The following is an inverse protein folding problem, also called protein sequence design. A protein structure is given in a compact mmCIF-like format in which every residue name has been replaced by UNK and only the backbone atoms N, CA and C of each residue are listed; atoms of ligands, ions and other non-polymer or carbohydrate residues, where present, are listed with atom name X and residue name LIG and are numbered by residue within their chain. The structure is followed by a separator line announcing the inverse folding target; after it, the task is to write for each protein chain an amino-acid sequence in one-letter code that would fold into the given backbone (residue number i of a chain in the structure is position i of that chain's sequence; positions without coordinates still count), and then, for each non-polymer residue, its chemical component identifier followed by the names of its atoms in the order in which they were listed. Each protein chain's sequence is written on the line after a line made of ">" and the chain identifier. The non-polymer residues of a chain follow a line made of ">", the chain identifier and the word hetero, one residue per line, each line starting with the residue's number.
data_IF_433248250116
#
_entry.id   IF_433248250116
#
_cell.length_a   1.000
_cell.length_b   1.000
_cell.length_c   1.000
_cell.angle_alpha   90.00
_cell.angle_beta   90.00
_cell.angle_gamma   90.00
#
_symmetry.space_group_name_H-M   'P 1'
#
loop_
_entity.id
_entity.type
_entity.pdbx_description
1 polymer ?
#
# COMPACT_ATOMS: atom_id res chain seq x y z
N UNK A 1 5.90 -19.71 3.97
CA UNK A 1 7.29 -18.82 3.57
C UNK A 1 7.69 -18.98 1.88
N UNK A 2 7.76 -20.00 1.24
CA UNK A 2 8.50 -19.48 -0.37
C UNK A 2 8.14 -18.25 -0.44
N UNK A 3 7.49 -17.23 -0.48
CA UNK A 3 7.15 -15.92 -1.31
C UNK A 3 8.25 -15.08 -0.85
N UNK A 4 8.56 -15.44 0.71
CA UNK A 4 9.12 -14.34 1.54
C UNK A 4 10.92 -14.51 1.32
N UNK A 5 11.14 -16.22 1.49
CA UNK A 5 12.43 -16.34 1.00
C UNK A 5 12.96 -15.99 -0.56
N UNK A 6 12.03 -16.12 -1.84
CA UNK A 6 11.94 -15.60 -2.97
C UNK A 6 12.37 -14.23 -2.62
N UNK A 7 11.47 -13.42 -1.82
CA UNK A 7 12.36 -11.87 -1.77
C UNK A 7 13.22 -11.58 -1.55
N UNK A 8 13.94 -12.46 -0.23
CA UNK A 8 15.30 -12.11 0.14
C UNK A 8 16.70 -12.69 -0.87
N UNK A 9 16.26 -13.26 -2.32
CA UNK A 9 17.27 -13.77 -3.10
C UNK A 9 17.11 -13.15 -4.03
N UNK A 10 16.03 -12.03 -4.59
CA UNK A 10 15.68 -10.83 -5.17
C UNK A 10 16.75 -10.12 -5.43
N UNK A 11 17.83 -9.50 -6.94
CA UNK A 11 18.57 -8.42 -6.47
C UNK A 11 17.57 -7.63 -5.96
N UNK A 12 18.18 -6.46 -5.62
CA UNK A 12 17.92 -4.80 -5.33
C UNK A 12 16.75 -4.07 -6.47
N UNK A 13 15.94 -3.97 -5.98
CA UNK A 13 14.73 -3.15 -7.55
C UNK A 13 13.83 -2.46 -6.65
N UNK A 14 13.10 -1.86 -6.91
CA UNK A 14 11.86 -1.07 -6.58
C UNK A 14 10.79 -1.48 -7.05
N UNK A 15 9.49 -1.92 -6.04
CA UNK A 15 8.27 -2.17 -6.07
C UNK A 15 7.58 -1.31 -7.50
N UNK A 16 6.61 -1.70 -8.31
CA UNK A 16 5.64 -1.00 -9.06
C UNK A 16 5.16 0.22 -8.62
N UNK A 17 4.63 0.13 -7.25
CA UNK A 17 4.34 1.22 -6.35
C UNK A 17 4.56 2.10 -5.72
N UNK A 18 6.24 2.13 -5.75
CA UNK A 18 7.18 2.79 -5.01
C UNK A 18 7.77 3.51 -6.74
N UNK A 19 7.73 3.18 -8.04
CA UNK A 19 7.74 3.60 -8.73
C UNK A 19 6.72 4.59 -9.30
N UNK A 20 5.63 4.52 -8.76
CA UNK A 20 4.08 4.95 -9.07
C UNK A 20 4.12 5.60 -7.64
N UNK A 21 4.58 6.09 -6.80
CA UNK A 21 5.22 7.26 -5.90
C UNK A 21 6.32 7.85 -6.05
N UNK A 22 7.46 7.64 -6.61
CA UNK A 22 8.63 8.76 -7.24
C UNK A 22 7.97 9.50 -8.65
N UNK A 23 7.02 8.73 -9.35
CA UNK A 23 7.14 9.65 -10.60
C UNK A 23 5.51 10.30 -10.27
N UNK A 24 5.09 10.08 -8.94
CA UNK A 24 3.59 11.42 -8.51
C UNK A 24 2.57 10.79 -8.96
N UNK A 25 2.47 9.29 -9.34
CA UNK A 25 1.21 8.74 -10.19
C UNK A 25 0.09 8.17 -8.95
N UNK A 26 -0.85 8.34 -9.26
CA UNK A 26 -1.77 7.52 -8.12
C UNK A 26 -1.20 6.31 -8.05
N UNK A 27 -1.63 6.01 -6.80
CA UNK A 27 -1.38 4.45 -5.91
C UNK A 27 -2.16 3.34 -6.28
N UNK A 28 -1.75 2.25 -6.17
CA UNK A 28 -3.09 0.72 -6.28
C UNK A 28 -3.68 0.86 -4.37
N UNK A 29 -3.52 1.82 -3.97
CA UNK A 29 -3.86 1.32 -2.56
C UNK A 29 -4.99 0.85 -2.13
N UNK A 30 -6.35 1.14 -2.77
CA UNK A 30 -7.18 0.40 -2.34
C UNK A 30 -7.58 -0.80 -3.18
N UNK A 31 -6.86 -1.05 -4.22
CA UNK A 31 -6.77 -2.33 -5.43
C UNK A 31 -5.90 -3.58 -4.13
N UNK A 32 -4.80 -3.13 -3.61
CA UNK A 32 -3.90 -3.64 -2.95
C UNK A 32 -4.09 -4.01 -1.59
N UNK A 33 -4.47 -2.71 -1.03
CA UNK A 33 -4.57 -2.88 1.03
C UNK A 33 -5.82 -2.28 1.11
N UNK A 34 -6.93 -1.49 0.44
CA UNK A 34 -8.29 -1.59 1.05
C UNK A 34 -9.12 -2.37 0.83
N UNK A 35 -8.73 -3.56 -0.32
CA UNK A 35 -9.44 -4.83 -0.37
C UNK A 35 -9.20 -5.93 0.66
N UNK A 36 -7.85 -6.18 1.00
CA UNK A 36 -7.15 -6.42 1.85
C UNK A 36 -8.26 -6.27 3.56
N UNK A 37 -7.91 -4.83 3.57
CA UNK A 37 -8.25 -4.52 5.18
C UNK A 37 -9.72 -3.99 5.24
N UNK A 38 -10.45 -4.48 3.65
CA UNK A 38 -11.93 -4.15 4.57
C UNK A 38 -12.56 -6.07 4.49
N UNK A 39 -11.74 -6.94 4.06
CA UNK A 39 -12.01 -8.16 4.21
C UNK A 39 -11.90 -8.60 5.75
N UNK A 40 -10.33 -8.05 5.94
CA UNK A 40 -10.12 -8.46 7.47
C UNK A 40 -11.51 -7.95 8.16
N UNK A 41 -11.54 -6.91 8.33
CA UNK A 41 -12.62 -6.21 9.11
C UNK A 41 -14.06 -6.86 8.85
N UNK A 42 -14.01 -7.46 7.80
CA UNK A 42 -15.64 -8.16 7.52
C UNK A 42 -15.98 -9.35 8.50
N UNK A 43 -14.38 -10.33 8.67
CA UNK A 43 -14.25 -11.16 9.08
C UNK A 43 -13.99 -11.30 10.45
N UNK A 44 -13.85 -10.03 11.06
CA UNK A 44 -13.09 -9.98 12.06
C UNK A 44 -12.15 -10.60 12.78
N UNK A 45 -11.22 -10.77 11.50
CA UNK A 45 -9.48 -11.05 11.71
C UNK A 45 -8.95 -9.91 12.15
N UNK A 46 -8.03 -9.74 13.52
CA UNK A 46 -6.91 -8.36 13.36
C UNK A 46 -6.03 -8.58 13.16
N UNK A 47 -5.70 -7.42 11.57
CA UNK A 47 -5.16 -6.75 10.65
C UNK A 47 -4.36 -5.66 10.92
N UNK A 48 -3.49 -5.57 12.40
CA UNK A 48 -3.31 -4.02 12.44
C UNK A 48 -2.15 -3.20 12.15
N UNK A 49 -1.41 -4.03 11.20
CA UNK A 49 -0.30 -3.87 10.41
C UNK A 49 -0.97 -3.63 8.88
N UNK A 50 -1.83 -4.16 8.71
CA UNK A 50 -2.86 -3.31 7.04
C UNK A 50 -3.19 -2.46 7.21
N UNK A 51 -4.28 -2.35 8.33
CA UNK A 51 -4.45 -1.13 8.35
C UNK A 51 -3.58 0.27 8.80
N UNK A 52 -2.67 0.09 9.78
CA UNK A 52 -1.67 1.03 9.24
C UNK A 52 -0.86 1.86 8.39
N UNK A 53 -0.72 0.72 7.50
CA UNK A 53 0.03 0.74 6.24
C UNK A 53 -0.61 1.73 5.39
N UNK A 54 -2.40 1.19 5.69
CA UNK A 54 -3.57 1.58 4.63
C UNK A 54 -3.83 2.95 5.18
N UNK A 55 -3.79 3.37 6.01
CA UNK A 55 -4.04 4.70 7.05
C UNK A 55 -3.00 5.43 6.69
N UNK A 56 -1.56 5.36 6.43
CA UNK A 56 -0.52 6.06 6.07
C UNK A 56 -0.58 6.61 5.10
N UNK A 57 -0.89 5.47 3.85
CA UNK A 57 -0.84 5.55 2.37
C UNK A 57 -2.17 6.80 1.88
N UNK A 58 -3.44 6.72 2.57
CA UNK A 58 -4.48 7.43 2.56
C UNK A 58 -4.14 8.82 2.81
N UNK A 59 -3.35 8.43 4.12
CA UNK A 59 -2.84 10.48 4.13
C UNK A 59 -1.89 11.07 3.54
N UNK A 60 -1.45 10.28 2.73
CA UNK A 60 -0.08 10.61 1.96
C UNK A 60 -0.98 11.17 0.37
N UNK A 61 -1.92 10.13 0.44
CA UNK A 61 -2.86 10.34 -0.77
C UNK A 61 -3.48 12.17 -0.45
N UNK A 62 -4.14 11.86 0.47
CA UNK A 62 -4.60 13.69 0.75
C UNK A 62 -3.70 14.51 0.62
N UNK A 63 -3.04 14.54 1.08
CA UNK A 63 -1.81 15.61 0.84
C UNK A 63 -1.45 15.61 0.10
N UNK A 64 -1.41 15.11 -0.94
CA UNK A 64 -0.58 15.34 -2.65
C UNK A 64 -2.25 15.54 -3.44
N UNK A 65 -3.77 15.14 -2.63
CA UNK A 65 -4.56 15.88 -3.59
C UNK A 65 -4.98 17.59 -2.72
N UNK A 66 -4.52 17.63 -1.94
CA UNK A 66 -4.57 19.05 -1.45
C UNK A 66 -3.31 20.22 -1.80
N UNK A 67 -2.70 19.18 -2.46
CA UNK A 67 -1.22 20.30 -2.86
C UNK A 67 -1.49 20.29 -4.63
N UNK A 68 -1.97 19.83 -4.96
CA UNK A 68 -2.67 19.58 -5.83
C UNK A 68 -3.50 20.72 -6.39
N UNK A 69 -4.57 21.64 -5.42
CA UNK A 69 -5.39 22.62 -5.68
C UNK A 69 -6.80 22.10 -5.47
N UNK A 70 -6.93 20.69 -5.97
CA UNK A 70 -8.19 20.15 -5.96
C UNK A 70 -9.00 19.73 -4.52
#
# INVERSE_FOLDING_TARGET
>A
DRNIDSTYKMPPYKTSMLLDFEAGRSLETEAILGNAVRIGRGLAVPIPHLESVYGLLKLRELQVSRDRGT
#
